data_IF_498228330073
#
_entry.id   IF_498228330073
#
_cell.length_a   1.000
_cell.length_b   1.000
_cell.length_c   1.000
_cell.angle_alpha   90.00
_cell.angle_beta   90.00
_cell.angle_gamma   90.00
#
_symmetry.space_group_name_H-M   'P 1'
#
loop_
_entity.id
_entity.type
_entity.pdbx_description
1 polymer ?
2 non-polymer ?
3 non-polymer ?
4 non-polymer ?
5 non-polymer ?
6 water ?
#
# COMPACT_ATOMS: atom_id res chain seq x y z
N UNK A 3 0.16 12.87 31.39
CA UNK A 3 -1.09 12.11 31.11
C UNK A 3 -1.47 11.12 32.21
N UNK A 4 -0.94 11.29 33.44
CA UNK A 4 -1.16 10.33 34.51
C UNK A 4 -2.64 10.26 34.89
N UNK A 5 -3.25 11.44 35.07
CA UNK A 5 -4.66 11.56 35.42
C UNK A 5 -5.55 10.96 34.32
N UNK A 6 -5.24 11.31 33.07
CA UNK A 6 -6.00 10.83 31.93
C UNK A 6 -5.84 9.33 31.78
N UNK A 7 -4.61 8.81 31.99
CA UNK A 7 -4.41 7.38 31.89
C UNK A 7 -5.20 6.69 33.00
N UNK A 8 -5.17 7.27 34.19
CA UNK A 8 -5.87 6.66 35.31
C UNK A 8 -7.37 6.59 35.03
N UNK A 9 -7.94 7.66 34.43
CA UNK A 9 -9.35 7.69 34.05
C UNK A 9 -9.70 6.53 33.11
N UNK A 10 -8.81 6.25 32.15
CA UNK A 10 -9.04 5.14 31.22
C UNK A 10 -8.94 3.81 31.93
N UNK A 11 -7.93 3.65 32.80
CA UNK A 11 -7.82 2.41 33.55
C UNK A 11 -9.07 2.18 34.40
N UNK A 12 -9.65 3.24 34.96
CA UNK A 12 -10.84 3.12 35.78
C UNK A 12 -12.02 2.59 34.96
N UNK A 13 -12.05 2.85 33.65
CA UNK A 13 -13.11 2.31 32.81
C UNK A 13 -12.87 0.82 32.48
N UNK A 14 -11.63 0.34 32.61
CA UNK A 14 -11.27 -1.02 32.22
C UNK A 14 -11.35 -2.00 33.40
N UNK A 15 -11.08 -1.54 34.62
CA UNK A 15 -10.77 -2.43 35.74
C UNK A 15 -12.03 -3.01 36.37
N UNK A 16 -11.85 -4.03 37.21
CA UNK A 16 -12.91 -4.88 37.76
C UNK A 16 -13.18 -4.53 39.23
N UNK A 17 -12.45 -3.54 39.74
CA UNK A 17 -12.75 -2.99 41.05
C UNK A 17 -12.14 -3.81 42.20
N UNK A 18 -11.41 -4.89 41.87
CA UNK A 18 -10.53 -5.56 42.82
C UNK A 18 -9.06 -5.20 42.57
N UNK A 19 -8.77 -4.18 41.73
CA UNK A 19 -7.41 -3.91 41.27
C UNK A 19 -6.93 -4.76 40.08
N UNK A 20 -7.85 -5.46 39.40
CA UNK A 20 -7.57 -6.44 38.35
C UNK A 20 -8.40 -6.09 37.10
N UNK A 21 -8.08 -6.72 35.96
CA UNK A 21 -8.65 -6.40 34.67
C UNK A 21 -9.04 -7.73 34.05
N UNK A 22 -10.32 -7.88 33.63
CA UNK A 22 -10.78 -9.17 33.14
C UNK A 22 -9.99 -9.51 31.89
N UNK A 23 -9.67 -10.79 31.74
CA UNK A 23 -8.99 -11.29 30.55
C UNK A 23 -10.04 -11.66 29.48
N UNK A 24 -9.67 -11.82 28.20
CA UNK A 24 -10.62 -12.22 27.15
C UNK A 24 -11.31 -13.56 27.42
N UNK A 25 -12.64 -13.55 27.30
CA UNK A 25 -13.48 -14.72 27.50
C UNK A 25 -13.68 -15.50 26.20
N UNK A 26 -13.25 -14.95 25.07
CA UNK A 26 -13.31 -15.66 23.78
C UNK A 26 -12.10 -15.35 22.93
N UNK A 27 -11.72 -16.22 21.96
CA UNK A 27 -10.52 -15.94 21.17
C UNK A 27 -10.61 -14.72 20.27
N UNK A 28 -11.84 -14.36 19.84
CA UNK A 28 -12.06 -13.32 18.85
C UNK A 28 -13.41 -12.64 19.10
N UNK A 29 -13.48 -11.30 18.95
CA UNK A 29 -14.74 -10.59 19.03
C UNK A 29 -14.83 -9.57 17.89
N UNK A 30 -16.03 -9.43 17.31
CA UNK A 30 -16.31 -8.28 16.47
C UNK A 30 -16.55 -7.08 17.39
N UNK A 31 -15.64 -6.09 17.38
CA UNK A 31 -15.70 -5.07 18.42
C UNK A 31 -16.46 -3.84 17.93
N UNK A 32 -16.41 -3.60 16.62
CA UNK A 32 -17.28 -2.68 15.92
C UNK A 32 -17.57 -3.32 14.57
N UNK A 33 -18.60 -2.90 13.80
CA UNK A 33 -18.96 -3.63 12.60
C UNK A 33 -17.80 -3.83 11.64
N UNK A 34 -17.53 -5.10 11.31
CA UNK A 34 -16.54 -5.59 10.36
C UNK A 34 -15.10 -5.41 10.88
N UNK A 35 -14.94 -5.07 12.17
CA UNK A 35 -13.61 -5.01 12.80
C UNK A 35 -13.55 -6.03 13.95
N UNK A 36 -12.67 -7.03 13.79
CA UNK A 36 -12.50 -8.08 14.78
C UNK A 36 -11.19 -7.90 15.52
N UNK A 37 -11.19 -8.18 16.83
CA UNK A 37 -9.95 -8.23 17.60
C UNK A 37 -9.82 -9.63 18.20
N UNK A 38 -8.61 -10.21 18.12
CA UNK A 38 -8.42 -11.58 18.52
C UNK A 38 -6.97 -11.94 18.87
N UNK A 39 -6.77 -13.22 19.17
CA UNK A 39 -5.51 -13.72 19.69
C UNK A 39 -4.76 -14.50 18.61
N UNK A 40 -3.62 -15.07 19.02
CA UNK A 40 -2.72 -15.75 18.08
C UNK A 40 -3.36 -17.01 17.49
N UNK A 41 -4.20 -17.64 18.31
CA UNK A 41 -4.84 -18.90 17.95
C UNK A 41 -5.74 -18.66 16.75
N UNK A 42 -6.54 -17.59 16.78
CA UNK A 42 -7.47 -17.33 15.70
C UNK A 42 -6.76 -16.87 14.45
N UNK A 43 -5.71 -16.07 14.62
CA UNK A 43 -4.89 -15.61 13.50
C UNK A 43 -4.30 -16.78 12.71
N UNK A 44 -3.97 -17.87 13.43
CA UNK A 44 -3.32 -19.01 12.80
C UNK A 44 -4.34 -20.09 12.40
N UNK A 45 -5.64 -19.77 12.40
CA UNK A 45 -6.71 -20.72 12.11
C UNK A 45 -7.47 -20.25 10.87
N UNK A 46 -6.90 -20.55 9.70
CA UNK A 46 -7.40 -20.02 8.44
C UNK A 46 -8.85 -20.49 8.23
N UNK A 47 -9.21 -21.77 8.44
CA UNK A 47 -10.62 -22.17 8.34
C UNK A 47 -11.57 -21.29 9.11
N UNK A 48 -11.21 -20.95 10.36
CA UNK A 48 -12.05 -20.09 11.18
C UNK A 48 -12.19 -18.69 10.56
N UNK A 49 -11.06 -18.13 10.09
CA UNK A 49 -11.08 -16.81 9.47
C UNK A 49 -12.01 -16.82 8.25
N UNK A 50 -11.94 -17.88 7.46
CA UNK A 50 -12.74 -17.98 6.24
C UNK A 50 -14.23 -18.05 6.59
N UNK A 51 -14.56 -18.75 7.67
CA UNK A 51 -15.94 -18.84 8.15
C UNK A 51 -16.46 -17.49 8.66
N UNK A 52 -15.62 -16.66 9.29
CA UNK A 52 -16.01 -15.31 9.69
C UNK A 52 -16.06 -14.36 8.49
N UNK A 53 -15.48 -14.76 7.37
CA UNK A 53 -15.43 -13.92 6.17
C UNK A 53 -14.34 -12.84 6.21
N UNK A 54 -13.24 -13.13 6.93
CA UNK A 54 -12.15 -12.18 7.06
C UNK A 54 -11.43 -12.05 5.73
N UNK A 55 -11.25 -10.81 5.29
CA UNK A 55 -10.55 -10.49 4.05
C UNK A 55 -9.15 -9.90 4.30
N UNK A 56 -8.91 -9.36 5.49
CA UNK A 56 -7.70 -8.61 5.81
C UNK A 56 -7.26 -9.01 7.22
N UNK A 57 -5.97 -9.23 7.40
CA UNK A 57 -5.38 -9.48 8.72
C UNK A 57 -4.24 -8.49 8.99
N UNK A 58 -4.35 -7.79 10.13
CA UNK A 58 -3.30 -6.92 10.65
C UNK A 58 -2.74 -7.60 11.89
N UNK A 59 -1.51 -8.11 11.77
CA UNK A 59 -0.82 -8.73 12.89
C UNK A 59 -0.01 -7.68 13.62
N UNK A 60 -0.49 -7.26 14.79
CA UNK A 60 0.13 -6.23 15.60
C UNK A 60 1.15 -6.81 16.58
N UNK A 61 1.47 -8.10 16.43
CA UNK A 61 2.51 -8.72 17.24
C UNK A 61 3.43 -9.60 16.40
N UNK A 62 3.81 -9.15 15.20
CA UNK A 62 4.58 -9.98 14.29
C UNK A 62 5.98 -10.20 14.86
N UNK A 63 6.44 -11.46 14.87
CA UNK A 63 7.74 -11.77 15.42
C UNK A 63 7.89 -13.24 15.79
N UNK A 64 9.00 -13.56 16.47
CA UNK A 64 9.46 -14.93 16.62
C UNK A 64 9.47 -15.37 18.08
N UNK A 65 9.21 -14.47 19.02
CA UNK A 65 9.20 -14.82 20.44
C UNK A 65 7.84 -15.37 20.89
N UNK A 66 7.78 -15.84 22.14
CA UNK A 66 6.54 -16.26 22.77
C UNK A 66 5.54 -15.11 23.01
N UNK A 67 5.97 -13.84 22.84
CA UNK A 67 5.03 -12.73 22.94
C UNK A 67 4.66 -12.23 21.54
N UNK A 68 5.00 -13.00 20.51
CA UNK A 68 4.73 -12.58 19.14
C UNK A 68 4.02 -13.70 18.39
N UNK A 69 3.58 -13.35 17.18
CA UNK A 69 2.89 -14.27 16.28
C UNK A 69 3.67 -14.35 14.99
N UNK A 70 4.20 -15.56 14.72
CA UNK A 70 5.21 -15.77 13.70
C UNK A 70 4.52 -16.13 12.39
N UNK A 71 3.72 -15.19 11.88
CA UNK A 71 3.06 -15.30 10.59
C UNK A 71 3.66 -14.27 9.63
N UNK A 72 3.25 -14.36 8.37
CA UNK A 72 3.75 -13.54 7.30
C UNK A 72 2.79 -13.68 6.11
N UNK A 73 3.05 -12.91 5.03
CA UNK A 73 2.18 -12.90 3.86
C UNK A 73 1.99 -14.32 3.31
N UNK A 74 3.09 -15.06 3.31
CA UNK A 74 3.18 -16.44 2.83
C UNK A 74 2.13 -17.31 3.52
N UNK A 75 1.98 -17.15 4.84
CA UNK A 75 1.03 -17.94 5.60
C UNK A 75 -0.36 -17.85 4.99
N UNK A 76 -0.70 -16.67 4.47
CA UNK A 76 -2.05 -16.36 4.02
C UNK A 76 -2.17 -16.46 2.49
N UNK A 77 -1.11 -16.87 1.80
CA UNK A 77 -1.07 -16.73 0.33
C UNK A 77 -2.29 -17.37 -0.35
N UNK A 78 -2.61 -18.62 -0.02
CA UNK A 78 -3.61 -19.36 -0.78
C UNK A 78 -5.04 -18.94 -0.39
N UNK A 79 -5.18 -18.25 0.75
CA UNK A 79 -6.47 -18.03 1.40
C UNK A 79 -7.20 -16.83 0.79
N UNK A 80 -6.45 -16.02 0.02
CA UNK A 80 -6.99 -14.79 -0.54
C UNK A 80 -7.10 -13.64 0.49
N UNK A 81 -6.45 -13.80 1.65
CA UNK A 81 -6.49 -12.81 2.72
C UNK A 81 -5.31 -11.87 2.53
N UNK A 82 -5.57 -10.54 2.66
CA UNK A 82 -4.53 -9.53 2.54
C UNK A 82 -3.90 -9.32 3.92
N UNK A 83 -2.57 -9.29 3.99
CA UNK A 83 -1.87 -9.32 5.27
C UNK A 83 -1.01 -8.06 5.43
N UNK A 84 -0.99 -7.52 6.66
CA UNK A 84 0.02 -6.55 7.08
C UNK A 84 0.51 -6.92 8.48
N UNK A 85 1.84 -6.79 8.69
CA UNK A 85 2.43 -7.11 9.98
C UNK A 85 3.11 -5.88 10.59
N UNK A 86 3.00 -5.73 11.89
CA UNK A 86 3.70 -4.72 12.67
C UNK A 86 4.42 -5.45 13.80
N UNK A 87 5.73 -5.33 13.89
CA UNK A 87 6.48 -6.07 14.89
C UNK A 87 6.46 -5.27 16.19
N UNK A 88 5.30 -5.17 16.84
CA UNK A 88 5.27 -4.38 18.06
C UNK A 88 5.57 -5.28 19.24
N UNK A 89 6.15 -4.65 20.27
CA UNK A 89 6.29 -5.26 21.58
C UNK A 89 5.28 -4.63 22.52
N UNK A 90 4.78 -5.42 23.47
CA UNK A 90 3.83 -4.90 24.47
C UNK A 90 4.59 -4.37 25.68
N UNK A 91 5.21 -3.20 25.53
CA UNK A 91 5.91 -2.55 26.63
C UNK A 91 5.48 -1.09 26.66
N UNK A 92 5.65 -0.45 27.82
CA UNK A 92 5.26 0.94 27.96
C UNK A 92 6.15 1.84 27.09
N UNK A 93 7.32 1.34 26.70
CA UNK A 93 8.31 2.11 25.96
C UNK A 93 8.11 2.00 24.45
N UNK A 94 7.35 1.02 23.97
CA UNK A 94 7.23 0.79 22.54
C UNK A 94 6.35 1.88 21.93
N UNK A 95 6.86 2.60 20.92
CA UNK A 95 6.15 3.74 20.33
C UNK A 95 5.16 3.25 19.26
N UNK A 96 4.06 2.66 19.71
CA UNK A 96 3.06 2.13 18.81
C UNK A 96 2.39 3.26 18.01
N UNK A 97 2.40 4.49 18.55
CA UNK A 97 1.77 5.64 17.91
C UNK A 97 2.41 5.95 16.56
N UNK A 98 3.68 5.55 16.35
CA UNK A 98 4.35 5.69 15.05
C UNK A 98 3.62 4.89 13.96
N UNK A 99 2.81 3.91 14.37
CA UNK A 99 2.11 3.01 13.48
C UNK A 99 0.62 3.33 13.37
N UNK A 100 0.11 4.34 14.07
CA UNK A 100 -1.33 4.59 14.08
C UNK A 100 -1.85 4.92 12.69
N UNK A 101 -1.13 5.77 11.95
CA UNK A 101 -1.54 6.13 10.59
C UNK A 101 -1.55 4.90 9.68
N UNK A 102 -0.46 4.15 9.66
CA UNK A 102 -0.37 2.97 8.81
C UNK A 102 -1.48 1.98 9.13
N UNK A 103 -1.75 1.77 10.42
CA UNK A 103 -2.77 0.81 10.81
C UNK A 103 -4.16 1.31 10.43
N UNK A 104 -4.42 2.61 10.62
CA UNK A 104 -5.73 3.19 10.31
C UNK A 104 -5.95 3.13 8.81
N UNK A 105 -4.89 3.33 8.01
CA UNK A 105 -4.97 3.19 6.57
C UNK A 105 -5.29 1.77 6.14
N UNK A 106 -4.74 0.77 6.82
CA UNK A 106 -4.99 -0.62 6.48
C UNK A 106 -6.45 -1.01 6.79
N UNK A 107 -6.94 -0.56 7.97
CA UNK A 107 -8.32 -0.80 8.34
C UNK A 107 -9.23 -0.12 7.31
N UNK A 108 -8.92 1.14 6.96
CA UNK A 108 -9.67 1.84 5.92
C UNK A 108 -9.66 1.09 4.58
N UNK A 109 -8.51 0.51 4.20
CA UNK A 109 -8.39 -0.25 2.97
C UNK A 109 -9.35 -1.42 3.02
N UNK A 110 -9.43 -2.06 4.19
CA UNK A 110 -10.31 -3.21 4.34
C UNK A 110 -11.78 -2.79 4.30
N UNK A 111 -12.17 -1.72 4.98
CA UNK A 111 -13.57 -1.39 5.16
C UNK A 111 -14.11 -0.54 4.00
N UNK A 112 -13.22 -0.04 3.13
CA UNK A 112 -13.65 0.84 2.06
C UNK A 112 -14.58 0.11 1.08
N UNK A 113 -14.34 -1.20 0.88
CA UNK A 113 -15.25 -2.07 0.16
C UNK A 113 -16.21 -2.66 1.20
N UNK A 114 -17.50 -2.70 0.87
CA UNK A 114 -18.50 -3.06 1.85
C UNK A 114 -18.44 -4.52 2.28
N UNK A 115 -17.80 -5.38 1.49
CA UNK A 115 -17.64 -6.78 1.88
C UNK A 115 -16.45 -7.01 2.82
N UNK A 116 -15.52 -6.07 2.93
CA UNK A 116 -14.33 -6.28 3.71
C UNK A 116 -14.60 -6.50 5.21
N UNK A 117 -13.76 -7.34 5.80
CA UNK A 117 -13.74 -7.60 7.24
C UNK A 117 -12.29 -7.82 7.66
N UNK A 118 -11.88 -7.09 8.69
CA UNK A 118 -10.49 -7.09 9.13
C UNK A 118 -10.41 -7.71 10.54
N UNK A 119 -9.42 -8.59 10.71
CA UNK A 119 -8.98 -9.00 12.04
C UNK A 119 -7.70 -8.24 12.37
N UNK A 120 -7.75 -7.44 13.44
CA UNK A 120 -6.57 -6.83 14.02
C UNK A 120 -6.25 -7.66 15.28
N UNK A 121 -5.11 -8.36 15.28
CA UNK A 121 -4.81 -9.31 16.35
C UNK A 121 -3.40 -9.08 16.88
N UNK A 122 -3.18 -9.59 18.09
CA UNK A 122 -1.82 -9.59 18.65
C UNK A 122 -1.65 -10.98 19.27
N UNK A 123 -0.87 -11.14 20.33
CA UNK A 123 -0.76 -12.45 20.98
C UNK A 123 -2.05 -12.82 21.72
N UNK A 124 -2.63 -11.89 22.49
CA UNK A 124 -3.82 -12.18 23.27
C UNK A 124 -5.03 -11.34 22.86
N UNK A 125 -4.86 -10.37 21.95
CA UNK A 125 -5.95 -9.46 21.61
C UNK A 125 -6.33 -8.56 22.79
N UNK A 126 -5.31 -8.16 23.58
CA UNK A 126 -5.54 -7.48 24.84
C UNK A 126 -4.93 -6.08 24.90
N UNK A 127 -3.70 -5.88 24.38
CA UNK A 127 -3.03 -4.59 24.52
C UNK A 127 -2.70 -3.96 23.16
N UNK A 128 -1.87 -4.64 22.36
CA UNK A 128 -1.39 -4.09 21.10
C UNK A 128 -2.52 -3.91 20.07
N UNK A 129 -3.29 -4.95 19.77
CA UNK A 129 -4.29 -4.84 18.73
C UNK A 129 -5.43 -3.90 19.14
N UNK A 130 -5.97 -3.93 20.38
CA UNK A 130 -7.00 -2.97 20.77
C UNK A 130 -6.55 -1.51 20.73
N UNK A 131 -5.27 -1.23 21.02
CA UNK A 131 -4.76 0.13 20.89
C UNK A 131 -4.90 0.65 19.45
N UNK A 132 -4.57 -0.17 18.46
CA UNK A 132 -4.63 0.23 17.05
C UNK A 132 -6.08 0.46 16.61
N UNK A 133 -7.00 -0.40 17.10
CA UNK A 133 -8.41 -0.24 16.76
C UNK A 133 -8.95 1.05 17.37
N UNK A 134 -8.62 1.33 18.63
CA UNK A 134 -9.08 2.56 19.29
C UNK A 134 -8.57 3.77 18.53
N UNK A 135 -7.29 3.78 18.15
CA UNK A 135 -6.73 4.91 17.42
C UNK A 135 -7.47 5.10 16.10
N UNK A 136 -7.77 4.00 15.42
CA UNK A 136 -8.50 4.08 14.15
C UNK A 136 -9.86 4.75 14.38
N UNK A 137 -10.58 4.34 15.44
CA UNK A 137 -11.92 4.86 15.71
C UNK A 137 -11.84 6.36 15.99
N UNK A 138 -10.77 6.80 16.66
CA UNK A 138 -10.54 8.21 16.95
C UNK A 138 -10.23 8.99 15.68
N UNK A 139 -9.31 8.45 14.87
CA UNK A 139 -8.74 9.15 13.73
C UNK A 139 -9.69 9.12 12.53
N UNK A 140 -10.49 8.06 12.39
CA UNK A 140 -11.27 7.84 11.18
C UNK A 140 -12.76 7.91 11.47
N UNK A 141 -13.19 7.71 12.73
CA UNK A 141 -14.61 7.74 13.04
C UNK A 141 -14.92 8.83 14.04
N UNK A 142 -13.93 9.67 14.37
CA UNK A 142 -14.15 10.91 15.11
C UNK A 142 -14.68 10.63 16.52
N UNK A 143 -14.36 9.46 17.09
CA UNK A 143 -14.71 9.13 18.47
C UNK A 143 -13.60 9.61 19.39
N UNK A 144 -13.96 10.25 20.52
CA UNK A 144 -12.98 10.60 21.52
C UNK A 144 -12.49 9.29 22.15
N UNK A 145 -11.31 9.34 22.77
CA UNK A 145 -10.69 8.14 23.30
C UNK A 145 -11.59 7.42 24.30
N UNK A 146 -12.29 8.16 25.16
CA UNK A 146 -13.09 7.49 26.18
C UNK A 146 -14.23 6.70 25.54
N UNK A 147 -14.89 7.31 24.56
CA UNK A 147 -15.99 6.66 23.88
C UNK A 147 -15.50 5.45 23.08
N UNK A 148 -14.33 5.58 22.43
CA UNK A 148 -13.80 4.53 21.56
C UNK A 148 -13.38 3.33 22.42
N UNK A 149 -12.61 3.63 23.48
CA UNK A 149 -12.17 2.59 24.41
C UNK A 149 -13.38 1.89 25.02
N UNK A 150 -14.40 2.67 25.40
CA UNK A 150 -15.57 2.10 26.06
C UNK A 150 -16.31 1.12 25.14
N UNK A 151 -16.48 1.48 23.86
CA UNK A 151 -17.21 0.60 22.95
C UNK A 151 -16.41 -0.68 22.71
N UNK A 152 -15.08 -0.56 22.60
CA UNK A 152 -14.30 -1.76 22.35
C UNK A 152 -14.36 -2.65 23.59
N UNK A 153 -14.23 -2.05 24.78
CA UNK A 153 -14.23 -2.82 26.03
C UNK A 153 -15.60 -3.48 26.26
N UNK A 154 -16.67 -2.85 25.79
CA UNK A 154 -17.99 -3.47 25.92
C UNK A 154 -18.06 -4.77 25.11
N UNK A 155 -17.25 -4.91 24.06
CA UNK A 155 -17.34 -6.05 23.17
C UNK A 155 -16.18 -7.04 23.35
N UNK A 156 -15.13 -6.68 24.08
CA UNK A 156 -14.01 -7.59 24.33
C UNK A 156 -13.24 -7.10 25.54
N UNK A 157 -12.84 -8.02 26.43
CA UNK A 157 -12.00 -7.68 27.56
C UNK A 157 -10.63 -7.24 27.02
N UNK A 158 -10.25 -5.99 27.26
CA UNK A 158 -8.98 -5.46 26.79
C UNK A 158 -8.26 -4.78 27.97
N UNK A 159 -6.94 -4.59 27.81
CA UNK A 159 -6.16 -3.82 28.77
C UNK A 159 -4.86 -3.31 28.16
N UNK A 160 -4.91 -2.23 27.32
CA UNK A 160 -3.70 -1.60 26.79
C UNK A 160 -2.79 -1.15 27.92
N UNK A 161 -1.48 -1.38 27.76
CA UNK A 161 -0.52 -0.96 28.78
C UNK A 161 -0.58 0.58 28.92
N UNK A 162 -0.11 1.10 30.04
CA UNK A 162 -0.26 2.51 30.35
C UNK A 162 0.47 3.41 29.35
N UNK A 163 1.56 2.91 28.76
CA UNK A 163 2.24 3.68 27.73
C UNK A 163 1.35 3.87 26.49
N UNK A 164 0.74 2.77 26.03
CA UNK A 164 -0.19 2.83 24.91
C UNK A 164 -1.35 3.76 25.24
N UNK A 165 -1.89 3.68 26.47
CA UNK A 165 -2.97 4.57 26.87
C UNK A 165 -2.53 6.04 26.84
N UNK A 166 -1.29 6.34 27.32
CA UNK A 166 -0.77 7.69 27.26
C UNK A 166 -0.68 8.18 25.81
N UNK A 167 -0.25 7.28 24.91
CA UNK A 167 -0.15 7.60 23.49
C UNK A 167 -1.53 7.92 22.90
N UNK A 168 -2.55 7.19 23.35
CA UNK A 168 -3.92 7.44 22.91
C UNK A 168 -4.40 8.78 23.46
N UNK A 169 -3.99 9.13 24.67
CA UNK A 169 -4.38 10.39 25.27
C UNK A 169 -3.74 11.55 24.51
N UNK A 170 -2.48 11.37 24.09
CA UNK A 170 -1.78 12.37 23.30
C UNK A 170 -2.49 12.56 21.95
N UNK A 171 -2.89 11.44 21.35
CA UNK A 171 -3.61 11.48 20.08
C UNK A 171 -4.94 12.20 20.25
N UNK A 172 -5.66 11.87 21.30
CA UNK A 172 -6.92 12.53 21.60
C UNK A 172 -6.75 14.04 21.74
N UNK A 173 -5.71 14.49 22.45
CA UNK A 173 -5.44 15.92 22.60
C UNK A 173 -5.30 16.58 21.24
N UNK A 174 -4.46 15.97 20.38
CA UNK A 174 -4.19 16.51 19.05
C UNK A 174 -5.46 16.59 18.22
N UNK A 175 -6.28 15.52 18.21
CA UNK A 175 -7.48 15.49 17.40
C UNK A 175 -8.52 16.48 17.93
N UNK A 176 -8.65 16.58 19.25
CA UNK A 176 -9.59 17.50 19.87
C UNK A 176 -9.19 18.94 19.53
N UNK A 177 -7.90 19.25 19.67
CA UNK A 177 -7.35 20.55 19.32
C UNK A 177 -7.68 20.91 17.87
N UNK A 178 -7.57 19.94 16.95
CA UNK A 178 -7.74 20.20 15.53
C UNK A 178 -9.23 20.16 15.15
N UNK A 179 -10.12 19.98 16.14
CA UNK A 179 -11.55 19.90 15.88
C UNK A 179 -12.02 18.68 15.08
N UNK A 180 -11.33 17.52 15.24
CA UNK A 180 -11.63 16.32 14.47
C UNK A 180 -12.43 15.28 15.25
N UNK A 181 -12.89 15.60 16.47
CA UNK A 181 -13.69 14.69 17.28
C UNK A 181 -15.12 15.20 17.37
N UNK A 182 -16.10 14.27 17.41
CA UNK A 182 -17.51 14.59 17.48
C UNK A 182 -17.92 14.92 18.91
N UNK A 183 -18.64 16.06 19.15
CA UNK A 183 -18.99 16.49 20.51
C UNK A 183 -20.25 15.80 21.07
N UNK B 3 -2.60 -17.20 -32.29
CA UNK B 3 -1.20 -16.71 -32.08
C UNK B 3 -1.01 -15.34 -32.75
N UNK B 4 -2.09 -14.55 -32.78
CA UNK B 4 -2.13 -13.29 -33.49
C UNK B 4 -1.48 -12.19 -32.64
N UNK B 5 -0.82 -11.25 -33.31
CA UNK B 5 -0.23 -10.08 -32.64
C UNK B 5 0.14 -9.02 -33.67
N UNK B 6 -0.55 -7.89 -33.57
CA UNK B 6 -0.30 -6.74 -34.42
C UNK B 6 -0.41 -5.50 -33.54
N UNK B 7 0.07 -4.39 -34.08
CA UNK B 7 -0.14 -3.09 -33.46
C UNK B 7 -1.64 -2.84 -33.29
N UNK B 8 -2.46 -3.17 -34.29
CA UNK B 8 -3.90 -2.92 -34.17
C UNK B 8 -4.50 -3.68 -32.98
N UNK B 9 -4.07 -4.93 -32.76
CA UNK B 9 -4.50 -5.71 -31.61
C UNK B 9 -4.18 -4.98 -30.29
N UNK B 10 -3.01 -4.38 -30.21
CA UNK B 10 -2.64 -3.63 -29.03
C UNK B 10 -3.48 -2.35 -28.94
N UNK B 11 -3.73 -1.66 -30.05
CA UNK B 11 -4.57 -0.48 -30.00
C UNK B 11 -5.96 -0.84 -29.45
N UNK B 12 -6.47 -2.01 -29.84
CA UNK B 12 -7.77 -2.47 -29.39
C UNK B 12 -7.74 -2.71 -27.87
N UNK B 13 -6.59 -3.04 -27.27
CA UNK B 13 -6.51 -3.21 -25.82
C UNK B 13 -6.43 -1.87 -25.08
N UNK B 14 -6.03 -0.80 -25.78
CA UNK B 14 -5.84 0.51 -25.18
C UNK B 14 -7.10 1.36 -25.25
N UNK B 15 -7.83 1.23 -26.35
CA UNK B 15 -9.05 2.00 -26.53
C UNK B 15 -10.15 1.34 -25.70
N UNK B 16 -11.19 2.11 -25.41
CA UNK B 16 -12.41 1.57 -24.84
C UNK B 16 -13.02 0.66 -25.91
N UNK B 17 -14.13 0.00 -25.58
CA UNK B 17 -14.77 -0.94 -26.48
C UNK B 17 -15.45 -0.27 -27.68
N UNK B 18 -15.54 1.06 -27.69
CA UNK B 18 -16.02 1.82 -28.84
C UNK B 18 -14.90 2.41 -29.68
N UNK B 19 -13.63 2.10 -29.37
CA UNK B 19 -12.48 2.54 -30.15
C UNK B 19 -11.96 3.95 -29.80
N UNK B 20 -12.42 4.52 -28.69
CA UNK B 20 -12.00 5.86 -28.26
C UNK B 20 -10.86 5.74 -27.24
N UNK B 21 -10.00 6.76 -27.17
CA UNK B 21 -8.82 6.75 -26.31
C UNK B 21 -8.96 7.77 -25.18
N UNK B 22 -9.03 7.27 -23.94
CA UNK B 22 -9.14 8.16 -22.79
C UNK B 22 -7.76 8.64 -22.37
N UNK B 23 -7.74 9.89 -21.90
CA UNK B 23 -6.58 10.49 -21.28
C UNK B 23 -6.52 10.12 -19.80
N UNK B 24 -5.34 10.25 -19.14
CA UNK B 24 -5.20 9.89 -17.73
C UNK B 24 -6.16 10.65 -16.81
N UNK B 25 -6.82 9.90 -15.92
CA UNK B 25 -7.80 10.44 -14.99
C UNK B 25 -7.18 11.00 -13.72
N UNK B 26 -5.87 10.75 -13.49
CA UNK B 26 -5.16 11.44 -12.43
C UNK B 26 -3.66 11.56 -12.75
N UNK B 27 -2.94 12.49 -12.09
CA UNK B 27 -1.53 12.71 -12.39
C UNK B 27 -0.58 11.53 -12.31
N UNK B 28 -0.86 10.58 -11.41
CA UNK B 28 0.05 9.47 -11.13
C UNK B 28 -0.74 8.23 -10.72
N UNK B 29 -0.30 7.03 -11.15
CA UNK B 29 -0.92 5.80 -10.70
C UNK B 29 0.17 4.78 -10.37
N UNK B 30 0.00 4.06 -9.27
CA UNK B 30 0.73 2.82 -9.04
C UNK B 30 0.17 1.74 -9.97
N UNK B 31 0.93 1.37 -11.02
CA UNK B 31 0.37 0.50 -12.03
C UNK B 31 0.62 -0.97 -11.70
N UNK B 32 1.76 -1.27 -11.08
CA UNK B 32 2.00 -2.55 -10.45
C UNK B 32 2.67 -2.23 -9.11
N UNK B 33 2.81 -3.18 -8.17
CA UNK B 33 3.29 -2.79 -6.84
C UNK B 33 4.64 -2.10 -6.91
N UNK B 34 4.71 -0.90 -6.34
CA UNK B 34 5.88 -0.06 -6.18
C UNK B 34 6.36 0.53 -7.51
N UNK B 35 5.59 0.38 -8.59
CA UNK B 35 5.93 0.99 -9.88
C UNK B 35 4.82 1.98 -10.25
N UNK B 36 5.19 3.25 -10.33
CA UNK B 36 4.27 4.34 -10.62
C UNK B 36 4.52 4.87 -12.03
N UNK B 37 3.44 5.26 -12.71
CA UNK B 37 3.56 6.01 -13.96
C UNK B 37 2.80 7.32 -13.76
N UNK B 38 3.42 8.43 -14.16
CA UNK B 38 2.82 9.73 -13.96
C UNK B 38 3.32 10.80 -14.95
N UNK B 39 2.86 12.04 -14.70
CA UNK B 39 3.14 13.16 -15.58
C UNK B 39 4.24 14.05 -15.02
N UNK B 40 4.56 15.10 -15.76
CA UNK B 40 5.67 15.99 -15.46
C UNK B 40 5.43 16.75 -14.16
N UNK B 41 4.16 17.05 -13.88
CA UNK B 41 3.78 17.81 -12.70
C UNK B 41 4.22 17.07 -11.44
N UNK B 42 3.96 15.76 -11.41
CA UNK B 42 4.32 14.92 -10.25
C UNK B 42 5.84 14.85 -10.10
N UNK B 43 6.54 14.67 -11.22
CA UNK B 43 8.00 14.54 -11.22
C UNK B 43 8.69 15.81 -10.70
N UNK B 44 8.09 16.97 -10.96
CA UNK B 44 8.68 18.24 -10.61
C UNK B 44 8.23 18.71 -9.23
N UNK B 45 7.48 17.89 -8.49
CA UNK B 45 6.96 18.24 -7.18
C UNK B 45 7.57 17.32 -6.11
N UNK B 46 8.76 17.68 -5.64
CA UNK B 46 9.54 16.83 -4.75
C UNK B 46 8.75 16.56 -3.47
N UNK B 47 8.11 17.57 -2.80
CA UNK B 47 7.29 17.26 -1.62
C UNK B 47 6.25 16.18 -1.87
N UNK B 48 5.57 16.23 -3.03
CA UNK B 48 4.60 15.20 -3.36
C UNK B 48 5.27 13.84 -3.52
N UNK B 49 6.40 13.77 -4.23
CA UNK B 49 7.12 12.51 -4.39
C UNK B 49 7.45 11.93 -3.00
N UNK B 50 7.92 12.77 -2.08
CA UNK B 50 8.31 12.30 -0.76
C UNK B 50 7.13 11.75 0.00
N UNK B 51 5.96 12.40 -0.15
CA UNK B 51 4.72 11.93 0.47
C UNK B 51 4.28 10.59 -0.11
N UNK B 52 4.42 10.36 -1.44
CA UNK B 52 4.08 9.09 -2.04
C UNK B 52 5.09 8.02 -1.68
N UNK B 53 6.27 8.42 -1.17
CA UNK B 53 7.33 7.47 -0.86
C UNK B 53 8.22 7.14 -2.07
N UNK B 54 8.23 7.98 -3.11
CA UNK B 54 9.03 7.70 -4.29
C UNK B 54 10.51 7.87 -3.97
N UNK B 55 11.30 6.82 -4.25
CA UNK B 55 12.73 6.86 -4.00
C UNK B 55 13.56 7.02 -5.26
N UNK B 56 12.97 6.69 -6.42
CA UNK B 56 13.68 6.59 -7.68
C UNK B 56 12.79 7.20 -8.75
N UNK B 57 13.39 8.05 -9.61
CA UNK B 57 12.69 8.69 -10.70
C UNK B 57 13.40 8.36 -12.01
N UNK B 58 12.62 7.78 -12.94
CA UNK B 58 13.08 7.52 -14.29
C UNK B 58 12.35 8.49 -15.23
N UNK B 59 13.07 9.48 -15.72
CA UNK B 59 12.53 10.50 -16.61
C UNK B 59 12.70 10.04 -18.05
N UNK B 60 11.59 9.54 -18.65
CA UNK B 60 11.60 9.03 -20.00
C UNK B 60 11.34 10.13 -20.99
N UNK B 61 11.36 11.40 -20.53
CA UNK B 61 11.18 12.54 -21.43
C UNK B 61 12.21 13.64 -21.18
N UNK B 62 13.45 13.28 -20.84
CA UNK B 62 14.42 14.31 -20.44
C UNK B 62 14.77 15.17 -21.65
N UNK B 63 14.74 16.50 -21.45
CA UNK B 63 15.07 17.44 -22.49
C UNK B 63 14.57 18.85 -22.16
N UNK B 64 14.69 19.73 -23.16
CA UNK B 64 14.57 21.17 -22.98
C UNK B 64 13.35 21.74 -23.71
N UNK B 65 12.70 20.95 -24.56
CA UNK B 65 11.53 21.41 -25.30
C UNK B 65 10.24 21.30 -24.47
N UNK B 66 9.16 21.89 -25.02
CA UNK B 66 7.86 21.78 -24.39
C UNK B 66 7.31 20.34 -24.38
N UNK B 67 7.91 19.42 -25.13
CA UNK B 67 7.53 18.02 -25.12
C UNK B 67 8.43 17.21 -24.17
N UNK B 68 9.28 17.90 -23.38
CA UNK B 68 10.24 17.23 -22.53
C UNK B 68 10.18 17.80 -21.12
N UNK B 69 10.90 17.14 -20.20
CA UNK B 69 10.94 17.52 -18.80
C UNK B 69 12.41 17.78 -18.44
N UNK B 70 12.69 19.03 -18.06
CA UNK B 70 14.05 19.51 -17.92
C UNK B 70 14.55 19.27 -16.50
N UNK B 71 14.67 18.00 -16.10
CA UNK B 71 15.16 17.66 -14.78
C UNK B 71 16.47 16.90 -14.89
N UNK B 72 17.14 16.70 -13.76
CA UNK B 72 18.40 15.98 -13.72
C UNK B 72 18.70 15.58 -12.31
N UNK B 73 19.82 14.89 -12.08
CA UNK B 73 20.24 14.48 -10.74
C UNK B 73 20.27 15.68 -9.79
N UNK B 74 20.77 16.81 -10.31
CA UNK B 74 20.88 18.05 -9.53
C UNK B 74 19.53 18.52 -9.00
N UNK B 75 18.47 18.39 -9.82
CA UNK B 75 17.14 18.78 -9.40
C UNK B 75 16.75 18.04 -8.13
N UNK B 76 17.22 16.80 -7.96
CA UNK B 76 16.82 15.93 -6.88
C UNK B 76 17.92 15.86 -5.80
N UNK B 77 18.89 16.78 -5.88
CA UNK B 77 19.97 16.93 -4.91
C UNK B 77 19.40 17.05 -3.50
N UNK B 78 19.74 16.10 -2.63
CA UNK B 78 19.47 16.19 -1.21
C UNK B 78 18.02 15.83 -0.89
N UNK B 79 17.27 15.29 -1.87
CA UNK B 79 15.89 14.90 -1.67
C UNK B 79 15.80 13.45 -1.23
N UNK B 80 16.91 12.72 -1.34
CA UNK B 80 16.90 11.27 -1.15
C UNK B 80 16.45 10.49 -2.40
N UNK B 81 16.22 11.17 -3.53
CA UNK B 81 15.69 10.52 -4.73
C UNK B 81 16.84 10.25 -5.70
N UNK B 82 16.90 9.01 -6.21
CA UNK B 82 17.87 8.59 -7.20
C UNK B 82 17.26 8.80 -8.59
N UNK B 83 18.04 9.33 -9.54
CA UNK B 83 17.55 9.74 -10.84
C UNK B 83 18.19 8.97 -11.99
N UNK B 84 17.38 8.64 -13.01
CA UNK B 84 17.87 8.26 -14.33
C UNK B 84 17.05 8.99 -15.40
N UNK B 85 17.73 9.45 -16.44
CA UNK B 85 17.07 10.17 -17.52
C UNK B 85 17.34 9.52 -18.86
N UNK B 86 16.31 9.52 -19.72
CA UNK B 86 16.40 9.11 -21.11
C UNK B 86 15.84 10.24 -21.95
N UNK B 87 16.62 10.73 -22.93
CA UNK B 87 16.16 11.79 -23.79
C UNK B 87 15.33 11.15 -24.89
N UNK B 88 14.06 10.86 -24.59
CA UNK B 88 13.19 10.22 -25.58
C UNK B 88 12.22 11.23 -26.13
N UNK B 89 11.84 11.02 -27.37
CA UNK B 89 10.76 11.75 -28.01
C UNK B 89 9.56 10.85 -28.16
N UNK B 90 8.36 11.43 -28.12
CA UNK B 90 7.14 10.69 -28.39
C UNK B 90 6.80 10.74 -29.89
N UNK B 91 7.61 10.03 -30.69
CA UNK B 91 7.46 10.02 -32.12
C UNK B 91 7.55 8.56 -32.57
N UNK B 92 6.97 8.29 -33.75
CA UNK B 92 7.06 7.00 -34.41
C UNK B 92 8.52 6.62 -34.69
N UNK B 93 9.41 7.61 -34.84
CA UNK B 93 10.78 7.36 -35.28
C UNK B 93 11.69 6.99 -34.10
N UNK B 94 11.33 7.39 -32.87
CA UNK B 94 12.26 7.29 -31.76
C UNK B 94 12.40 5.82 -31.34
N UNK B 95 13.64 5.32 -31.29
CA UNK B 95 13.95 3.92 -30.97
C UNK B 95 14.08 3.77 -29.45
N UNK B 96 12.93 3.79 -28.79
CA UNK B 96 12.89 3.65 -27.34
C UNK B 96 13.39 2.27 -26.91
N UNK B 97 13.22 1.28 -27.78
CA UNK B 97 13.61 -0.10 -27.50
C UNK B 97 15.10 -0.24 -27.18
N UNK B 98 15.94 0.69 -27.66
CA UNK B 98 17.36 0.71 -27.32
C UNK B 98 17.60 0.90 -25.82
N UNK B 99 16.57 1.41 -25.11
CA UNK B 99 16.66 1.76 -23.71
C UNK B 99 15.88 0.77 -22.83
N UNK B 100 15.25 -0.26 -23.40
CA UNK B 100 14.42 -1.15 -22.60
C UNK B 100 15.25 -1.82 -21.49
N UNK B 101 16.46 -2.32 -21.83
CA UNK B 101 17.29 -3.00 -20.84
C UNK B 101 17.71 -2.05 -19.73
N UNK B 102 18.22 -0.88 -20.10
CA UNK B 102 18.68 0.14 -19.11
C UNK B 102 17.52 0.51 -18.16
N UNK B 103 16.33 0.72 -18.73
CA UNK B 103 15.18 1.07 -17.90
C UNK B 103 14.79 -0.08 -16.97
N UNK B 104 14.80 -1.31 -17.50
CA UNK B 104 14.42 -2.47 -16.70
C UNK B 104 15.42 -2.64 -15.54
N UNK B 105 16.69 -2.39 -15.80
CA UNK B 105 17.71 -2.46 -14.77
C UNK B 105 17.47 -1.43 -13.66
N UNK B 106 17.09 -0.21 -14.03
CA UNK B 106 16.82 0.84 -13.07
C UNK B 106 15.60 0.49 -12.19
N UNK B 107 14.52 -0.01 -12.81
CA UNK B 107 13.34 -0.46 -12.08
C UNK B 107 13.71 -1.56 -11.10
N UNK B 108 14.50 -2.56 -11.57
CA UNK B 108 15.01 -3.60 -10.68
C UNK B 108 15.81 -3.03 -9.49
N UNK B 109 16.67 -2.04 -9.77
CA UNK B 109 17.50 -1.39 -8.76
C UNK B 109 16.60 -0.70 -7.72
N UNK B 110 15.52 -0.08 -8.18
CA UNK B 110 14.55 0.57 -7.30
C UNK B 110 13.80 -0.43 -6.43
N UNK B 111 13.33 -1.55 -7.00
CA UNK B 111 12.54 -2.51 -6.27
C UNK B 111 13.40 -3.33 -5.28
N UNK B 112 14.70 -3.46 -5.56
CA UNK B 112 15.63 -4.12 -4.66
C UNK B 112 15.88 -3.32 -3.39
N UNK B 113 15.71 -2.00 -3.45
CA UNK B 113 15.89 -1.18 -2.26
C UNK B 113 14.69 -1.42 -1.34
N UNK B 114 14.95 -1.52 -0.04
CA UNK B 114 13.86 -1.66 0.91
C UNK B 114 12.97 -0.43 0.86
N UNK B 115 11.67 -0.65 0.66
CA UNK B 115 10.68 0.42 0.52
C UNK B 115 10.93 1.26 -0.74
N UNK B 116 11.64 0.69 -1.69
CA UNK B 116 11.90 1.41 -2.92
C UNK B 116 10.62 1.52 -3.75
N UNK B 117 10.38 2.71 -4.30
CA UNK B 117 9.25 2.95 -5.19
C UNK B 117 9.76 3.83 -6.33
N UNK B 118 9.48 3.40 -7.57
CA UNK B 118 9.96 4.10 -8.76
C UNK B 118 8.80 4.75 -9.50
N UNK B 119 8.98 6.05 -9.80
CA UNK B 119 8.12 6.74 -10.76
C UNK B 119 8.84 6.75 -12.09
N UNK B 120 8.22 6.10 -13.08
CA UNK B 120 8.60 6.23 -14.47
C UNK B 120 7.64 7.25 -15.09
N UNK B 121 8.16 8.40 -15.53
CA UNK B 121 7.30 9.48 -15.99
C UNK B 121 7.82 10.03 -17.32
N UNK B 122 6.92 10.72 -17.98
CA UNK B 122 7.29 11.46 -19.21
C UNK B 122 6.57 12.81 -19.07
N UNK B 123 6.07 13.39 -20.16
CA UNK B 123 5.32 14.67 -20.04
C UNK B 123 3.91 14.42 -19.46
N UNK B 124 3.20 13.44 -20.02
CA UNK B 124 1.80 13.16 -19.57
C UNK B 124 1.64 11.76 -18.97
N UNK B 125 2.69 10.94 -18.95
CA UNK B 125 2.58 9.57 -18.46
C UNK B 125 1.68 8.72 -19.35
N UNK B 126 1.71 8.97 -20.67
CA UNK B 126 0.75 8.41 -21.60
C UNK B 126 1.42 7.50 -22.64
N UNK B 127 2.57 7.90 -23.22
CA UNK B 127 3.17 7.14 -24.30
C UNK B 127 4.58 6.62 -23.92
N UNK B 128 5.53 7.52 -23.64
CA UNK B 128 6.92 7.10 -23.40
C UNK B 128 7.09 6.24 -22.13
N UNK B 129 6.63 6.74 -21.00
CA UNK B 129 6.88 6.06 -19.73
C UNK B 129 6.10 4.74 -19.64
N UNK B 130 4.81 4.62 -20.08
CA UNK B 130 4.15 3.32 -20.07
C UNK B 130 4.81 2.28 -20.97
N UNK B 131 5.39 2.67 -22.09
CA UNK B 131 6.14 1.73 -22.91
C UNK B 131 7.27 1.06 -22.14
N UNK B 132 8.04 1.83 -21.37
CA UNK B 132 9.15 1.29 -20.59
C UNK B 132 8.69 0.33 -19.51
N UNK B 133 7.54 0.62 -18.87
CA UNK B 133 7.02 -0.26 -17.84
C UNK B 133 6.48 -1.56 -18.45
N UNK B 134 5.80 -1.49 -19.59
CA UNK B 134 5.32 -2.68 -20.30
C UNK B 134 6.50 -3.57 -20.69
N UNK B 135 7.56 -2.97 -21.25
CA UNK B 135 8.74 -3.76 -21.59
C UNK B 135 9.35 -4.42 -20.34
N UNK B 136 9.40 -3.68 -19.25
CA UNK B 136 9.97 -4.23 -18.01
C UNK B 136 9.19 -5.49 -17.58
N UNK B 137 7.86 -5.42 -17.63
CA UNK B 137 7.03 -6.55 -17.22
C UNK B 137 7.26 -7.78 -18.13
N UNK B 138 7.49 -7.51 -19.41
CA UNK B 138 7.75 -8.54 -20.39
C UNK B 138 9.12 -9.20 -20.12
N UNK B 139 10.13 -8.37 -19.92
CA UNK B 139 11.50 -8.81 -19.82
C UNK B 139 11.82 -9.38 -18.43
N UNK B 140 11.19 -8.85 -17.39
CA UNK B 140 11.59 -9.19 -16.03
C UNK B 140 10.50 -9.94 -15.28
N UNK B 141 9.25 -9.91 -15.75
CA UNK B 141 8.20 -10.72 -15.15
C UNK B 141 7.68 -11.75 -16.15
N UNK B 142 8.29 -11.80 -17.34
CA UNK B 142 8.06 -12.85 -18.31
C UNK B 142 6.62 -12.89 -18.82
N UNK B 143 5.96 -11.73 -18.86
CA UNK B 143 4.62 -11.59 -19.40
C UNK B 143 4.70 -11.30 -20.90
N UNK B 144 3.76 -11.86 -21.66
CA UNK B 144 3.58 -11.49 -23.05
C UNK B 144 3.07 -10.05 -23.12
N UNK B 145 3.19 -9.45 -24.31
CA UNK B 145 2.89 -8.04 -24.46
C UNK B 145 1.43 -7.78 -24.18
N UNK B 146 0.51 -8.68 -24.58
CA UNK B 146 -0.89 -8.38 -24.36
C UNK B 146 -1.19 -8.33 -22.86
N UNK B 147 -0.65 -9.27 -22.10
CA UNK B 147 -0.86 -9.34 -20.67
C UNK B 147 -0.25 -8.12 -19.98
N UNK B 148 0.96 -7.75 -20.40
CA UNK B 148 1.68 -6.66 -19.77
C UNK B 148 0.99 -5.31 -20.03
N UNK B 149 0.65 -5.07 -21.29
CA UNK B 149 -0.03 -3.85 -21.68
C UNK B 149 -1.38 -3.77 -20.99
N UNK B 150 -2.09 -4.90 -20.93
CA UNK B 150 -3.40 -4.93 -20.27
C UNK B 150 -3.31 -4.52 -18.82
N UNK B 151 -2.32 -5.01 -18.07
CA UNK B 151 -2.28 -4.68 -16.66
C UNK B 151 -1.91 -3.22 -16.47
N UNK B 152 -1.03 -2.67 -17.33
CA UNK B 152 -0.71 -1.26 -17.14
C UNK B 152 -1.95 -0.41 -17.49
N UNK B 153 -2.63 -0.77 -18.60
CA UNK B 153 -3.81 -0.03 -19.03
C UNK B 153 -4.94 -0.15 -18.01
N UNK B 154 -5.01 -1.27 -17.30
CA UNK B 154 -6.03 -1.41 -16.26
C UNK B 154 -5.87 -0.33 -15.21
N UNK B 155 -4.61 0.11 -14.96
CA UNK B 155 -4.35 0.98 -13.84
C UNK B 155 -4.06 2.42 -14.23
N UNK B 156 -3.93 2.72 -15.53
CA UNK B 156 -3.75 4.08 -15.99
C UNK B 156 -4.16 4.14 -17.45
N UNK B 157 -4.86 5.19 -17.81
CA UNK B 157 -5.18 5.43 -19.22
C UNK B 157 -3.90 5.78 -19.97
N UNK B 158 -3.50 4.94 -20.93
CA UNK B 158 -2.23 5.09 -21.62
C UNK B 158 -2.51 4.94 -23.10
N UNK B 159 -1.57 5.40 -23.92
CA UNK B 159 -1.69 5.19 -25.34
C UNK B 159 -0.34 5.35 -26.04
N UNK B 160 0.59 4.38 -25.92
CA UNK B 160 1.86 4.45 -26.64
C UNK B 160 1.60 4.61 -28.14
N UNK B 161 2.43 5.45 -28.78
CA UNK B 161 2.30 5.70 -30.20
C UNK B 161 2.54 4.37 -30.94
N UNK B 162 2.12 4.31 -32.22
CA UNK B 162 2.15 3.06 -32.96
C UNK B 162 3.58 2.55 -33.18
N UNK B 163 4.55 3.46 -33.22
CA UNK B 163 5.95 3.05 -33.32
C UNK B 163 6.42 2.28 -32.07
N UNK B 164 6.12 2.86 -30.91
CA UNK B 164 6.40 2.16 -29.66
C UNK B 164 5.69 0.83 -29.57
N UNK B 165 4.42 0.76 -29.99
CA UNK B 165 3.71 -0.52 -29.98
C UNK B 165 4.37 -1.53 -30.93
N UNK B 166 4.88 -1.09 -32.08
CA UNK B 166 5.59 -2.01 -32.97
C UNK B 166 6.87 -2.52 -32.29
N UNK B 167 7.54 -1.66 -31.54
CA UNK B 167 8.74 -2.03 -30.82
C UNK B 167 8.41 -3.05 -29.73
N UNK B 168 7.24 -2.91 -29.07
CA UNK B 168 6.86 -3.89 -28.06
C UNK B 168 6.51 -5.22 -28.73
N UNK B 169 5.94 -5.16 -29.95
CA UNK B 169 5.64 -6.37 -30.67
C UNK B 169 6.93 -7.09 -31.03
N UNK B 170 7.95 -6.34 -31.41
CA UNK B 170 9.26 -6.93 -31.79
C UNK B 170 9.91 -7.53 -30.55
N UNK B 171 9.77 -6.86 -29.41
CA UNK B 171 10.29 -7.41 -28.17
C UNK B 171 9.61 -8.71 -27.81
N UNK B 172 8.29 -8.74 -27.93
CA UNK B 172 7.53 -9.93 -27.65
C UNK B 172 7.99 -11.09 -28.55
N UNK B 173 8.19 -10.82 -29.84
CA UNK B 173 8.67 -11.84 -30.77
C UNK B 173 10.03 -12.36 -30.31
N UNK B 174 10.94 -11.48 -29.90
CA UNK B 174 12.28 -11.91 -29.49
C UNK B 174 12.20 -12.76 -28.22
N UNK B 175 11.36 -12.38 -27.26
CA UNK B 175 11.25 -13.13 -26.01
C UNK B 175 10.62 -14.51 -26.26
N UNK B 176 9.62 -14.56 -27.13
CA UNK B 176 9.01 -15.82 -27.56
C UNK B 176 10.03 -16.71 -28.28
N UNK B 177 10.80 -16.14 -29.21
CA UNK B 177 11.86 -16.85 -29.91
C UNK B 177 12.86 -17.46 -28.93
N UNK B 178 13.19 -16.75 -27.84
CA UNK B 178 14.16 -17.23 -26.86
C UNK B 178 13.52 -18.14 -25.80
N UNK B 179 12.20 -18.32 -25.85
CA UNK B 179 11.49 -19.17 -24.90
C UNK B 179 11.38 -18.59 -23.49
N UNK B 180 11.36 -17.26 -23.37
CA UNK B 180 11.41 -16.57 -22.09
C UNK B 180 10.06 -16.02 -21.62
N UNK B 181 8.97 -16.39 -22.29
CA UNK B 181 7.63 -15.94 -21.86
C UNK B 181 6.92 -17.06 -21.10
N UNK B 182 6.36 -16.74 -19.93
CA UNK B 182 5.66 -17.74 -19.12
C UNK B 182 4.18 -17.72 -19.47
N UNK B 183 3.58 -18.88 -19.85
CA UNK B 183 2.23 -18.90 -20.42
C UNK B 183 1.11 -18.93 -19.37
X LIG C 1 0.03 -9.89 27.49
X LIG C 1 -0.56 -8.94 28.42
X LIG C 1 0.21 -8.98 29.72
X LIG C 1 0.16 -10.34 30.31
X LIG C 1 0.72 -11.28 29.36
X LIG C 1 -0.08 -11.23 28.08
X LIG C 1 0.85 -10.42 31.61
X LIG C 1 0.06 -9.85 32.78
X LIG C 1 -1.17 -10.50 32.96
X LIG C 1 -0.62 -9.83 26.18
X LIG C 1 -0.10 -8.67 25.38
X LIG C 1 -0.99 -8.52 23.87
X LIG C 1 -2.40 -8.48 24.18
X LIG C 1 -0.48 -7.23 23.30
X LIG C 1 -0.61 -9.64 23.06
X LIG D 1 -21.41 -5.45 15.74
X LIG D 1 -20.25 -5.28 16.57
X LIG D 1 -20.50 -4.40 17.74
X LIG D 1 -20.49 -3.04 17.30
X LIG D 1 -20.60 -2.07 18.35
X LIG D 1 -21.11 -0.77 17.76
X LIG D 1 -20.04 -0.10 17.07
X LIG D 1 -20.05 1.33 17.21
X LIG D 1 -18.85 1.93 16.52
X LIG D 1 -19.21 2.30 15.18
X LIG D 1 -18.10 2.37 14.29
X LIG D 1 -18.58 2.71 12.91
X LIG D 1 -19.17 1.61 12.24
X LIG E 1 -11.65 -18.94 32.27
X LIG E 1 -10.23 -19.01 32.41
X LIG E 1 -9.66 -17.64 32.63
X LIG E 1 -9.43 -16.99 31.38
X LIG E 1 -10.56 -16.27 30.89
X LIG E 1 -10.66 -14.96 31.57
X LIG E 1 -11.99 -14.77 32.08
X LIG E 1 -12.15 -13.53 32.74
X LIG E 1 -11.60 -13.62 34.11
X LIG E 1 -10.58 -12.65 34.29
X LIG E 1 -10.43 -12.30 35.67
X LIG E 1 -9.17 -11.52 35.90
X LIG E 1 -8.02 -12.36 35.71
X LIG E 1 -6.82 -11.59 35.72
X LIG E 1 -5.76 -12.35 36.42
X LIG E 1 -5.46 -13.54 35.71
X LIG E 1 -5.79 -14.73 36.43
X LIG E 1 -4.52 -15.39 36.90
X LIG E 1 -4.76 -16.03 38.15
X LIG E 1 -4.69 -15.12 39.25
X LIG E 1 -5.30 -15.72 40.48
X LIG E 1 -5.91 -14.71 41.27
X LIG F 1 1.38 14.01 -25.27
X LIG F 1 1.35 15.48 -25.16
X LIG F 1 0.11 16.04 -25.84
X LIG F 1 0.03 15.63 -27.25
X LIG F 1 0.15 14.15 -27.35
X LIG F 1 1.40 13.63 -26.68
X LIG F 1 -1.18 16.10 -27.95
X LIG F 1 -2.12 17.02 -27.20
X LIG F 1 -1.62 18.33 -27.15
X LIG F 1 2.46 13.42 -24.40
X LIG F 1 3.34 12.28 -24.88
X LIG F 1 4.03 11.53 -23.42
X LIG F 1 2.96 10.79 -22.80
X LIG F 1 4.62 12.58 -22.65
X LIG F 1 5.01 10.49 -23.99
X LIG G 1 -1.60 -1.73 -5.41
X LIG G 1 -2.31 -0.51 -5.53
X LIG G 1 -0.91 -2.10 -6.68
X LIG G 1 -1.83 -1.97 -7.76
X LIG G 1 -1.30 -2.42 -9.01
X LIG G 1 -1.26 -3.90 -9.03
X LIG G 1 -1.02 -4.41 -10.33
X LIG H 1 -12.83 10.62 -20.29
X LIG H 1 -14.23 10.86 -20.20
X LIG H 1 -12.12 10.90 -19.00
X LIG H 1 -10.74 10.56 -19.11
X LIG H 1 -9.93 11.04 -18.05
X LIG H 1 -9.39 12.42 -18.37
X LIG H 1 -9.48 13.33 -17.28
#
# INVERSE_FOLDING_TARGET
GSFELSVQDLNDLLSDGSGCYSLPSQPCNEVTPRIYVGNASVAQDIPKLQKLGITHVLNAAEGRSFMHVNTNANFYKDSGITYLGIKANDTQEFNLSAYFERAADFIDQALAQKNGRVLVHCREGYSRSPTLVIAYLMMRQKMDVKSALSIVRQNREIGPNDGFLAQLCQLNDRLAKEGKLKP
GSFELSVQDLNDLLSDGSGCYSLPSQPCNEVTPRIYVGNASVAQDIPKLQKLGITHVLNAAEGRSFMHVNTNANFYKDSGITYLGIKANDTQEFNLSAYFERAADFIDQALAQKNGRVLVHCREGYSRSPTLVIAYLMMRQKMDVKSALSIVRQNREIGPNDGFLAQLCQLNDRLAKEGKLKP
EPE N1 C2 C3 N4 C5 C6 C7 C8 O8 C9 C10 S O1S O2S O3S
PG4 O1 C1 C2 O2 C3 C4 O3 C5 C6 O4 C7 C8 O5
PE8 O1 C2 C3 O4 C5 C6 O7 C8 C9 O10 C11 C12 O13 C14 C15 O16 C17 C18 O19 C20 C21 O22
EPE N1 C2 C3 N4 C5 C6 C7 C8 O8 C9 C10 S O1S O2S O3S
PEG C1 O1 C2 O2 C3 C4 O4
PEG C1 O1 C2 O2 C3 C4 O4
#
